data_IF_249149000668
#
_entry.id   IF_249149000668
#
_cell.length_a   1.000
_cell.length_b   1.000
_cell.length_c   1.000
_cell.angle_alpha   90.00
_cell.angle_beta   90.00
_cell.angle_gamma   90.00
#
_symmetry.space_group_name_H-M   'P 1'
#
loop_
_entity.id
_entity.type
_entity.pdbx_description
1 polymer ?
#
# COMPACT_ATOMS: atom_id res chain seq x y z
N UNK A 1 -7.59 35.07 4.44
CA UNK A 1 -7.83 33.91 4.61
C UNK A 1 -8.94 33.12 5.02
N UNK A 2 -9.86 33.04 4.47
CA UNK A 2 -10.56 32.89 5.40
C UNK A 2 -11.16 31.18 5.63
N UNK A 3 -11.70 30.43 7.19
CA UNK A 3 -10.79 29.43 7.47
C UNK A 3 -11.95 28.34 6.58
N UNK A 4 -13.14 28.70 6.25
CA UNK A 4 -13.82 28.14 5.25
C UNK A 4 -13.43 27.94 3.85
N UNK A 5 -12.90 28.78 3.42
CA UNK A 5 -12.03 28.89 1.89
C UNK A 5 -11.03 27.86 1.74
N UNK A 6 -9.91 27.66 3.12
CA UNK A 6 -9.54 26.68 3.41
C UNK A 6 -9.50 25.46 3.71
N UNK A 7 -10.79 24.99 4.59
CA UNK A 7 -11.65 23.75 4.48
C UNK A 7 -11.94 23.04 3.10
N UNK A 8 -12.61 24.30 2.72
CA UNK A 8 -12.78 23.71 0.83
C UNK A 8 -11.88 23.49 0.11
N UNK A 9 -10.82 23.78 0.25
CA UNK A 9 -9.42 23.73 -0.67
C UNK A 9 -8.93 22.11 -0.11
N UNK A 10 -8.64 22.12 1.29
CA UNK A 10 -8.55 20.74 1.97
C UNK A 10 -9.24 19.29 1.77
N UNK A 11 -10.37 19.79 1.61
CA UNK A 11 -11.39 18.49 1.24
C UNK A 11 -11.27 18.29 -0.45
N UNK A 12 -10.79 19.59 -1.37
CA UNK A 12 -10.70 19.07 -2.86
C UNK A 12 -9.37 18.46 -3.14
N UNK A 13 -8.12 18.54 -2.37
CA UNK A 13 -7.14 18.09 -2.27
C UNK A 13 -7.45 16.86 -2.25
N UNK A 14 -7.84 16.52 -0.53
CA UNK A 14 -8.45 14.92 0.01
C UNK A 14 -9.04 13.39 -0.98
N UNK A 15 -10.34 14.55 -1.91
CA UNK A 15 -10.79 14.17 -2.59
C UNK A 15 -10.40 13.13 -3.98
N UNK A 16 -9.79 14.47 -4.28
CA UNK A 16 -8.48 14.34 -5.87
C UNK A 16 -7.89 13.41 -5.30
N UNK A 17 -7.11 13.32 -4.37
CA UNK A 17 -5.74 12.23 -3.97
C UNK A 17 -6.74 10.90 -3.77
N UNK A 18 -7.70 10.76 -2.87
CA UNK A 18 -8.26 9.62 -2.85
C UNK A 18 -8.75 8.70 -4.35
N UNK A 19 -9.23 9.50 -5.19
CA UNK A 19 -9.61 8.89 -6.50
C UNK A 19 -8.47 8.54 -7.41
N UNK A 20 -7.41 9.24 -7.10
CA UNK A 20 -5.97 8.28 -7.65
C UNK A 20 -5.52 7.55 -7.11
N UNK A 21 -5.22 7.46 -6.04
CA UNK A 21 -4.99 6.26 -5.19
C UNK A 21 -5.95 5.06 -5.67
N UNK A 22 -7.07 5.33 -5.61
CA UNK A 22 -8.16 4.41 -6.08
C UNK A 22 -7.95 3.87 -7.34
N UNK A 23 -7.72 4.81 -8.30
CA UNK A 23 -7.19 4.36 -9.98
C UNK A 23 -6.17 4.10 -9.91
N UNK A 24 -4.94 4.04 -9.43
CA UNK A 24 -3.55 3.21 -9.48
C UNK A 24 -3.51 2.50 -9.20
N UNK A 25 -3.89 2.12 -8.21
CA UNK A 25 -4.00 0.73 -7.30
C UNK A 25 -5.15 -0.11 -7.70
N UNK A 26 -5.90 0.07 -8.23
CA UNK A 26 -7.20 -1.24 -8.25
C UNK A 26 -6.83 -1.79 -9.68
N UNK A 27 -5.63 -1.98 -9.80
CA UNK A 27 -5.11 -3.18 -11.17
C UNK A 27 -4.11 -4.00 -9.95
N UNK A 28 -4.40 -5.12 -10.12
CA UNK A 28 -3.54 -6.17 -9.11
C UNK A 28 -2.02 -6.37 -9.37
N UNK A 29 -1.46 -5.96 -8.30
CA UNK A 29 0.09 -5.75 -8.06
C UNK A 29 -0.06 -7.15 -6.96
N UNK A 30 -0.17 -8.33 -8.00
CA UNK A 30 0.61 -9.47 -7.45
C UNK A 30 1.91 -9.63 -6.78
N UNK A 31 2.52 -9.02 -5.76
CA UNK A 31 3.58 -9.49 -5.50
C UNK A 31 4.20 -10.72 -5.65
N UNK A 32 5.39 -10.81 -6.90
CA UNK A 32 5.75 -11.64 -6.89
C UNK A 32 6.98 -12.74 -5.78
N UNK A 33 6.76 -11.90 -5.06
CA UNK A 33 7.92 -12.18 -3.66
C UNK A 33 7.35 -13.26 -2.44
N UNK A 34 7.14 -14.67 -2.74
CA UNK A 34 7.27 -15.39 -1.44
C UNK A 34 8.14 -15.49 -0.13
N UNK A 35 8.04 -14.54 0.01
CA UNK A 35 9.04 -14.23 0.99
C UNK A 35 8.68 -15.49 2.67
N UNK A 36 9.23 -15.67 3.54
CA UNK A 36 8.65 -16.43 4.93
C UNK A 36 7.86 -15.29 5.79
N UNK A 37 7.21 -15.30 5.05
CA UNK A 37 5.55 -13.68 6.03
C UNK A 37 5.44 -14.46 7.54
N UNK A 38 5.30 -13.42 8.42
CA UNK A 38 4.95 -14.00 9.44
C UNK A 38 3.37 -14.56 9.58
N UNK A 39 2.60 -14.02 8.56
CA UNK A 39 1.52 -14.10 8.30
C UNK A 39 0.58 -15.35 8.15
N UNK A 40 -0.08 -15.93 8.17
CA UNK A 40 -0.89 -17.41 8.02
C UNK A 40 -1.29 -17.11 7.03
N UNK A 41 -1.47 -17.60 5.42
CA UNK A 41 -2.32 -17.30 4.42
C UNK A 41 -3.43 -18.60 4.05
N UNK A 42 -2.67 -19.74 3.63
CA UNK A 42 -3.42 -20.87 3.41
C UNK A 42 -2.60 -22.41 3.80
N UNK A 43 -3.74 -23.00 3.70
CA UNK A 43 -2.57 -24.26 3.46
C UNK A 43 -3.06 -24.91 1.91
N UNK A 44 -1.97 -25.39 1.30
CA UNK A 44 -2.42 -26.29 -0.32
C UNK A 44 -1.43 -27.46 -0.38
N UNK A 45 -1.78 -28.28 -1.17
CA UNK A 45 -1.08 -29.39 -1.37
C UNK A 45 0.17 -29.42 -1.75
N UNK A 46 0.91 -30.24 -1.06
CA UNK A 46 2.90 -29.96 -1.16
C UNK A 46 3.09 -30.37 -2.93
N UNK A 47 3.91 -29.86 -3.05
CA UNK A 47 4.20 -29.78 -4.25
C UNK A 47 5.99 -29.67 -4.21
N UNK A 48 6.34 -30.51 -5.44
CA UNK A 48 7.90 -30.75 -5.59
C UNK A 48 8.62 -29.71 -5.81
N UNK A 49 9.52 -29.48 -4.76
CA UNK A 49 10.69 -28.29 -4.20
C UNK A 49 9.95 -27.60 -3.23
N UNK A 50 8.65 -27.51 -2.82
CA UNK A 50 7.94 -27.14 -1.35
C UNK A 50 9.28 -27.29 0.01
N UNK A 51 9.49 -26.65 0.73
CA UNK A 51 10.48 -26.82 2.14
C UNK A 51 9.27 -27.69 3.01
N UNK A 52 10.02 -28.96 3.26
CA UNK A 52 9.23 -29.80 3.60
C UNK A 52 9.34 -29.74 5.55
N UNK A 53 9.71 -28.64 5.95
CA UNK A 53 9.24 -28.21 7.22
C UNK A 53 8.05 -27.33 7.09
N UNK A 54 7.36 -27.07 6.38
CA UNK A 54 6.32 -26.32 6.05
C UNK A 54 5.45 -27.20 6.14
N UNK A 55 5.39 -28.65 6.21
CA UNK A 55 4.13 -29.30 6.59
C UNK A 55 3.43 -29.15 7.43
N UNK A 56 2.59 -28.98 7.55
CA UNK A 56 1.05 -29.11 8.02
C UNK A 56 0.87 -30.78 8.72
N UNK A 57 1.61 -31.19 9.42
CA UNK A 57 1.04 -33.00 10.03
C UNK A 57 -0.50 -33.06 10.24
N UNK A 58 -0.75 -32.10 10.90
CA UNK A 58 -2.38 -32.03 11.13
C UNK A 58 -3.53 -32.54 10.39
N UNK A 59 -3.05 -31.66 9.35
CA UNK A 59 -3.82 -31.32 7.97
C UNK A 59 -3.55 -32.86 7.29
N UNK A 60 -2.36 -32.87 6.75
CA UNK A 60 -1.78 -34.21 6.96
C UNK A 60 -2.08 -35.11 6.92
N UNK A 61 -2.66 -35.52 7.92
CA UNK A 61 -2.79 -36.52 8.83
C UNK A 61 -4.14 -36.99 8.39
N UNK A 62 -5.51 -35.98 8.21
CA UNK A 62 -6.40 -36.11 8.00
C UNK A 62 -7.06 -36.05 6.48
N UNK A 63 -5.88 -35.89 6.18
CA UNK A 63 -6.67 -36.18 4.00
C UNK A 63 -5.34 -37.04 3.43
N UNK A 64 -4.74 -38.13 4.01
CA UNK A 64 -3.34 -38.53 3.86
C UNK A 64 -2.45 -38.44 3.01
N UNK A 65 -2.86 -37.44 2.60
CA UNK A 65 -1.73 -36.33 1.45
C UNK A 65 -0.62 -35.26 1.80
N UNK A 66 -0.05 -34.89 1.77
CA UNK A 66 0.92 -33.89 1.92
C UNK A 66 0.26 -32.56 1.74
N UNK A 67 0.22 -31.99 2.69
CA UNK A 67 0.05 -30.00 2.85
C UNK A 67 1.16 -29.62 3.52
N UNK A 68 1.30 -28.28 2.85
CA UNK A 68 1.84 -27.45 3.26
C UNK A 68 1.48 -25.99 3.44
N UNK A 69 2.10 -25.16 4.62
CA UNK A 69 1.57 -24.13 4.87
C UNK A 69 2.16 -22.90 4.83
N UNK A 70 1.35 -21.85 3.88
CA UNK A 70 1.92 -20.73 2.88
C UNK A 70 1.44 -20.01 3.93
N UNK A 71 2.82 -18.82 3.64
CA UNK A 71 2.38 -17.75 4.62
C UNK A 71 2.89 -16.19 3.77
N UNK A 72 2.35 -15.47 3.86
CA UNK A 72 2.04 -14.04 3.63
C UNK A 72 2.98 -13.16 4.45
N UNK A 73 4.09 -12.44 3.22
CA UNK A 73 5.21 -11.37 4.08
C UNK A 73 4.18 -10.13 3.88
N UNK A 74 3.90 -9.49 5.11
CA UNK A 74 3.50 -8.50 5.37
C UNK A 74 4.77 -7.47 5.01
N UNK A 75 4.18 -6.58 4.54
CA UNK A 75 5.28 -5.57 4.07
C UNK A 75 5.17 -4.29 4.69
N UNK A 76 5.48 -3.55 5.63
CA UNK A 76 5.59 -2.52 5.98
C UNK A 76 6.16 -1.43 5.33
N UNK A 77 5.98 -0.34 4.40
CA UNK A 77 6.58 0.32 3.94
C UNK A 77 6.56 1.84 4.75
N UNK A 78 8.16 1.93 5.27
CA UNK A 78 8.21 3.68 5.98
C UNK A 78 8.35 4.54 4.73
N UNK A 79 7.78 5.47 4.65
CA UNK A 79 7.96 6.68 3.35
C UNK A 79 7.95 7.80 4.84
N UNK A 80 9.44 8.08 4.15
CA UNK A 80 9.55 10.04 5.03
C UNK A 80 9.71 11.00 3.96
N UNK A 81 8.56 11.53 4.06
CA UNK A 81 8.42 12.95 3.13
C UNK A 81 9.15 13.92 3.76
N UNK A 82 10.70 14.88 3.26
CA UNK A 82 10.87 15.88 3.48
C UNK A 82 9.97 16.91 2.23
N UNK A 83 9.62 18.27 3.03
CA UNK A 83 9.17 19.26 1.94
C UNK A 83 10.06 20.86 2.06
N UNK A 84 10.46 21.42 2.03
CA UNK A 84 10.99 22.32 1.72
C UNK A 84 9.86 23.09 1.67
N UNK A 85 9.84 24.65 2.60
CA UNK A 85 8.79 25.08 3.14
C UNK A 85 9.81 26.83 3.18
N UNK A 86 10.74 27.13 2.54
CA UNK A 86 11.40 28.52 1.98
C UNK A 86 10.68 28.84 1.13
N UNK A 87 10.83 30.48 1.28
CA UNK A 87 10.29 31.64 0.46
C UNK A 87 10.02 31.35 -0.64
N UNK A 88 10.69 30.55 -1.89
CA UNK A 88 10.75 30.54 -3.26
C UNK A 88 9.73 29.44 -3.65
N UNK A 89 8.77 28.53 -2.82
CA UNK A 89 7.77 28.53 -2.62
C UNK A 89 6.29 29.43 -2.90
N UNK A 90 6.79 30.64 -2.56
CA UNK A 90 5.68 31.29 -2.85
C UNK A 90 5.56 31.95 -4.61
N UNK A 91 5.94 31.45 -5.20
CA UNK A 91 6.12 31.22 -6.53
C UNK A 91 5.58 30.82 -7.40
N UNK A 92 4.53 31.03 -8.10
CA UNK A 92 3.94 30.28 -9.09
C UNK A 92 3.27 30.65 -10.45
N UNK A 93 3.56 29.92 -11.30
CA UNK A 93 3.06 30.48 -12.89
C UNK A 93 1.17 30.54 -12.61
N UNK A 94 0.67 31.42 -12.77
CA UNK A 94 -0.37 32.02 -13.34
C UNK A 94 -2.00 31.06 -12.26
N UNK A 95 -1.68 29.81 -12.35
CA UNK A 95 -2.78 29.12 -11.99
C UNK A 95 -2.05 28.36 -10.53
N UNK A 96 -1.88 27.93 -10.14
CA UNK A 96 -1.09 27.46 -9.12
C UNK A 96 0.42 27.58 -8.28
N UNK A 97 0.27 28.00 -6.92
CA UNK A 97 1.43 28.20 -6.25
C UNK A 97 2.30 26.47 -6.32
N UNK A 98 3.51 26.50 -6.17
CA UNK A 98 4.13 25.23 -5.75
C UNK A 98 3.66 24.37 -4.39
N UNK A 99 3.78 25.17 -3.02
CA UNK A 99 3.09 24.81 -1.95
C UNK A 99 2.01 24.30 -2.24
N UNK A 100 1.09 24.58 -3.04
CA UNK A 100 -0.25 23.76 -3.43
C UNK A 100 -0.07 22.68 -4.02
N UNK A 101 0.63 22.72 -4.94
CA UNK A 101 1.25 21.40 -5.96
C UNK A 101 1.80 20.30 -4.63
N UNK A 102 3.04 20.75 -4.42
CA UNK A 102 3.59 19.72 -3.13
C UNK A 102 2.89 19.10 -2.25
N UNK A 103 1.59 20.12 -1.79
CA UNK A 103 1.10 19.33 -0.39
C UNK A 103 -0.47 18.25 -1.27
N UNK A 104 -0.71 18.47 -2.27
CA UNK A 104 -1.44 17.88 -3.30
C UNK A 104 -0.02 16.40 -3.06
N UNK A 105 0.95 16.40 -3.96
CA UNK A 105 1.91 15.16 -3.44
C UNK A 105 2.00 14.50 -2.34
N UNK A 106 2.36 15.54 -1.92
CA UNK A 106 2.36 15.04 -0.09
C UNK A 106 1.13 13.94 0.34
N UNK A 107 -0.08 14.53 0.32
CA UNK A 107 -1.12 13.77 0.55
C UNK A 107 -1.57 13.05 -0.18
N UNK A 108 -1.19 12.62 -1.79
CA UNK A 108 -1.62 11.49 -2.31
C UNK A 108 -0.36 10.29 -2.02
N UNK A 109 0.80 10.55 -1.96
CA UNK A 109 1.84 9.56 -1.21
C UNK A 109 1.31 9.53 0.21
N UNK A 110 0.95 10.23 1.31
CA UNK A 110 0.08 9.93 2.63
C UNK A 110 -0.85 9.24 2.53
N UNK A 111 -2.04 9.04 1.72
CA UNK A 111 -3.14 8.92 1.53
C UNK A 111 -2.95 7.40 0.48
N UNK A 112 -1.57 6.74 -0.18
CA UNK A 112 -2.12 5.69 -0.09
C UNK A 112 -1.82 4.44 0.51
N UNK A 113 -2.74 3.63 0.92
CA UNK A 113 -2.71 2.82 1.79
C UNK A 113 -2.14 1.93 1.11
N UNK A 114 -1.19 1.27 1.64
CA UNK A 114 -1.11 0.02 1.64
C UNK A 114 -1.62 -1.08 1.10
N UNK A 115 -2.69 -1.17 0.46
CA UNK A 115 -3.61 -2.26 0.45
C UNK A 115 -2.59 -3.46 -0.37
N UNK A 116 -1.56 -3.95 0.08
CA UNK A 116 -1.24 -5.19 -0.41
C UNK A 116 -2.60 -6.30 0.23
N UNK A 117 -3.43 -6.21 -0.14
CA UNK A 117 -4.57 -6.87 0.82
C UNK A 117 -5.31 -7.85 -0.76
N UNK A 118 -4.51 -9.06 -0.67
CA UNK A 118 -5.80 -10.51 -0.45
C UNK A 118 -5.90 -10.72 -1.84
N UNK A 119 -5.78 -11.64 -2.99
CA UNK A 119 -6.72 -12.51 -3.29
C UNK A 119 -6.33 -14.07 -2.45
#
# INVERSE_FOLDING_TARGET
MDTKELLKKVRKIEIKTRRLSDHIFGGEYHSTFKGRGMTFSEVRQYQFGDDVRNIDWNVTARYNEPFVKVFEEERELTMMLMVDISGSELFGTEQQFKNEVVTEIAATWHFQPHRTTIK
#
